data_IF_156754747192
#
_entry.id   IF_156754747192
#
_cell.length_a   1.000
_cell.length_b   1.000
_cell.length_c   1.000
_cell.angle_alpha   90.00
_cell.angle_beta   90.00
_cell.angle_gamma   90.00
#
_symmetry.space_group_name_H-M   'P 1'
#
loop_
_entity.id
_entity.type
_entity.pdbx_description
1 polymer ?
#
# COMPACT_ATOMS: atom_id res chain seq x y z
N UNK A 1 15.49 18.27 11.81
CA UNK A 1 14.86 17.23 11.67
C UNK A 1 13.59 17.21 12.90
N UNK A 2 14.19 17.19 13.69
CA UNK A 2 13.01 17.51 14.70
C UNK A 2 12.23 18.31 14.70
N UNK A 3 12.01 19.56 13.96
CA UNK A 3 11.24 20.73 13.66
C UNK A 3 10.37 19.73 12.51
N UNK A 4 10.44 19.23 11.57
CA UNK A 4 9.85 18.48 10.35
C UNK A 4 9.40 17.30 11.31
N UNK A 5 9.65 16.40 12.06
CA UNK A 5 8.88 15.57 12.93
C UNK A 5 7.95 16.01 13.89
N UNK A 6 8.15 16.75 14.25
CA UNK A 6 6.65 17.46 15.01
C UNK A 6 5.92 18.26 13.94
N UNK A 7 5.72 18.77 13.17
CA UNK A 7 4.86 19.31 12.15
C UNK A 7 4.26 17.83 10.97
N UNK A 8 4.94 16.63 11.25
CA UNK A 8 4.21 15.36 10.60
C UNK A 8 3.77 14.58 12.12
N UNK A 9 3.84 14.89 12.62
CA UNK A 9 3.29 14.41 13.79
C UNK A 9 1.88 14.92 14.38
N UNK A 10 1.63 16.30 14.38
CA UNK A 10 0.50 17.28 14.44
C UNK A 10 -0.47 16.87 13.04
N UNK A 11 0.13 16.71 12.00
CA UNK A 11 -0.62 16.40 10.82
C UNK A 11 -1.59 15.09 11.06
N UNK A 12 -0.42 14.27 11.42
CA UNK A 12 -1.36 12.70 11.60
C UNK A 12 -2.09 12.76 12.88
N UNK A 13 -1.88 13.45 13.92
CA UNK A 13 -3.07 13.43 15.08
C UNK A 13 -3.97 14.14 14.39
N UNK A 14 -4.02 15.12 13.55
CA UNK A 14 -5.34 15.97 13.09
C UNK A 14 -5.99 14.59 12.44
N UNK A 15 -5.86 14.27 11.58
CA UNK A 15 -6.30 12.88 10.76
C UNK A 15 -6.81 11.91 11.78
N UNK A 16 -5.70 11.50 12.47
CA UNK A 16 -6.78 10.41 13.41
C UNK A 16 -7.80 11.01 14.04
N UNK A 17 -7.79 12.22 14.44
CA UNK A 17 -9.10 13.17 15.27
C UNK A 17 -9.93 12.74 14.20
N UNK A 18 -9.71 13.87 13.37
CA UNK A 18 -10.90 13.57 12.19
C UNK A 18 -11.49 12.14 11.84
N UNK A 19 -10.74 11.23 12.16
CA UNK A 19 -11.52 9.76 11.84
C UNK A 19 -12.29 9.46 13.30
N UNK A 20 -11.61 9.48 14.14
CA UNK A 20 -12.43 9.21 15.24
C UNK A 20 -13.50 10.36 15.83
N UNK A 21 -13.41 11.39 15.26
CA UNK A 21 -14.71 12.14 14.92
C UNK A 21 -15.98 11.74 14.09
N UNK A 22 -15.10 11.55 13.02
CA UNK A 22 -16.60 11.06 12.09
C UNK A 22 -17.02 9.35 12.07
N UNK A 23 -16.45 8.46 13.15
CA UNK A 23 -16.28 7.22 13.35
C UNK A 23 -17.92 6.53 13.55
N UNK A 24 -18.60 6.73 12.11
CA UNK A 24 -19.56 5.43 12.19
C UNK A 24 -19.43 4.68 13.10
N UNK A 25 -20.84 3.53 13.75
CA UNK A 25 -20.49 2.54 14.12
C UNK A 25 -19.75 1.69 13.48
N UNK A 26 -18.63 1.08 14.26
CA UNK A 26 -17.64 0.42 13.91
C UNK A 26 -17.84 -0.81 12.98
N UNK A 27 -19.34 -1.28 13.48
CA UNK A 27 -19.76 -2.77 12.86
C UNK A 27 -20.57 -2.34 11.37
N UNK A 28 -20.68 -1.17 10.86
CA UNK A 28 -21.04 -0.93 9.52
C UNK A 28 -19.67 -0.26 8.93
N UNK A 29 -18.65 0.28 9.81
CA UNK A 29 -18.23 1.02 8.84
C UNK A 29 -17.13 -0.44 8.01
N UNK A 30 -16.63 -1.42 9.01
CA UNK A 30 -16.30 -2.70 8.85
C UNK A 30 -16.83 -2.69 7.10
N UNK A 31 -18.03 -3.79 7.04
CA UNK A 31 -18.69 -4.18 5.81
C UNK A 31 -18.40 -3.18 4.60
N UNK A 32 -18.46 -2.02 5.17
CA UNK A 32 -18.49 -0.95 3.69
C UNK A 32 -17.42 -0.56 3.04
N UNK A 33 -16.25 -0.60 4.10
CA UNK A 33 -14.30 -0.48 4.15
C UNK A 33 -14.03 -1.83 3.14
N UNK A 34 -14.70 -3.40 3.50
CA UNK A 34 -14.34 -4.48 2.97
C UNK A 34 -14.83 -4.42 1.48
N UNK A 35 -16.20 -3.76 1.05
CA UNK A 35 -16.95 -3.76 -0.09
C UNK A 35 -16.25 -3.03 -1.09
N UNK A 36 -15.27 -1.71 -0.21
CA UNK A 36 -15.19 -0.43 -1.35
C UNK A 36 -13.92 -1.24 -1.40
N UNK A 37 -12.89 -2.02 -0.73
CA UNK A 37 -11.86 -2.92 -0.99
C UNK A 37 -11.61 -4.07 -2.11
N UNK A 38 -12.78 -4.59 -2.43
CA UNK A 38 -13.19 -5.55 -3.01
C UNK A 38 -13.37 -5.17 -4.19
N UNK A 39 -14.15 -3.51 -4.84
CA UNK A 39 -14.09 -2.75 -5.90
C UNK A 39 -12.62 -2.35 -6.31
N UNK A 40 -11.68 -1.89 -5.18
CA UNK A 40 -10.53 -1.77 -5.51
C UNK A 40 -9.65 -2.47 -5.62
N UNK A 41 -9.49 -3.40 -5.47
CA UNK A 41 -9.22 -4.69 -5.83
C UNK A 41 -9.03 -5.21 -6.95
N UNK A 42 -10.65 -5.12 -7.51
CA UNK A 42 -10.91 -5.52 -8.28
C UNK A 42 -10.27 -4.80 -9.87
N UNK A 43 -10.70 -3.27 -9.61
CA UNK A 43 -10.19 -2.13 -10.33
C UNK A 43 -8.53 -2.48 -10.92
N UNK A 44 -7.80 -2.33 -9.37
CA UNK A 44 -5.95 -2.58 -9.90
C UNK A 44 -5.93 -3.75 -10.62
N UNK A 45 -6.74 -5.43 -10.46
CA UNK A 45 -6.52 -6.62 -11.23
C UNK A 45 -6.95 -6.36 -12.55
N UNK A 46 -8.02 -5.87 -13.10
CA UNK A 46 -8.48 -5.00 -14.36
C UNK A 46 -7.32 -4.82 -14.72
N UNK A 47 -7.15 -3.61 -14.29
CA UNK A 47 -6.19 -2.04 -14.86
C UNK A 47 -4.64 -3.33 -15.27
N UNK A 48 -3.96 -4.27 -13.94
CA UNK A 48 -3.20 -4.89 -14.32
C UNK A 48 -3.54 -5.79 -15.44
N UNK A 49 -3.99 -6.76 -16.14
CA UNK A 49 -4.35 -7.23 -16.59
C UNK A 49 -4.37 -7.20 -18.34
N UNK A 50 -5.44 -5.70 -17.86
CA UNK A 50 -5.24 -5.21 -19.56
C UNK A 50 -3.75 -4.28 -20.03
N UNK A 51 -3.65 -3.95 -19.08
CA UNK A 51 -1.96 -3.43 -19.60
C UNK A 51 -0.61 -4.18 -19.70
N UNK A 52 -0.53 -5.22 -18.99
CA UNK A 52 0.15 -6.13 -19.02
C UNK A 52 0.42 -7.11 -19.57
N UNK A 53 -1.12 -7.82 -20.08
CA UNK A 53 -1.74 -9.15 -20.59
C UNK A 53 -2.56 -9.01 -21.70
N UNK A 54 -2.66 -7.85 -22.76
CA UNK A 54 -3.86 -7.75 -22.99
C UNK A 54 -4.38 -8.93 -24.13
N UNK A 55 -3.00 -9.46 -24.52
CA UNK A 55 -3.70 -10.68 -25.45
C UNK A 55 -4.51 -12.18 -25.19
N UNK A 56 -4.37 -12.03 -23.45
CA UNK A 56 -4.75 -12.67 -23.07
C UNK A 56 -6.97 -13.07 -22.60
N UNK A 57 -7.30 -11.48 -23.03
CA UNK A 57 -8.60 -11.03 -22.69
C UNK A 57 -8.76 -11.30 -24.24
N UNK A 58 -8.17 -11.64 -25.50
CA UNK A 58 -9.13 -12.18 -26.51
C UNK A 58 -8.87 -13.61 -27.01
N UNK A 59 -8.51 -14.07 -26.20
CA UNK A 59 -8.23 -16.02 -26.09
C UNK A 59 -9.08 -16.66 -25.56
N UNK A 60 -9.44 -17.77 -25.37
CA UNK A 60 -10.42 -18.55 -25.08
C UNK A 60 -10.02 -19.24 -23.08
N UNK A 61 -8.40 -18.77 -23.17
CA UNK A 61 -8.37 -18.35 -21.45
C UNK A 61 -8.84 -16.98 -20.60
N UNK A 62 -9.94 -16.24 -21.33
CA UNK A 62 -10.09 -14.99 -20.51
C UNK A 62 -11.02 -15.66 -19.43
N UNK A 63 -12.07 -16.74 -19.65
CA UNK A 63 -12.51 -17.23 -18.81
C UNK A 63 -11.81 -17.82 -17.41
N UNK A 64 -11.08 -17.76 -17.37
CA UNK A 64 -10.24 -18.52 -16.49
C UNK A 64 -9.41 -17.31 -16.08
N UNK A 65 -9.36 -15.99 -16.15
CA UNK A 65 -8.53 -14.77 -15.64
C UNK A 65 -10.19 -14.47 -14.91
N UNK A 66 -11.09 -14.07 -15.37
CA UNK A 66 -12.61 -13.76 -15.32
C UNK A 66 -12.97 -14.35 -14.06
N UNK A 67 -12.68 -15.91 -13.99
CA UNK A 67 -12.75 -16.06 -12.46
C UNK A 67 -11.93 -15.80 -11.57
N UNK A 68 -10.96 -15.72 -11.75
CA UNK A 68 -9.54 -15.48 -10.78
C UNK A 68 -9.99 -13.89 -10.22
N UNK A 69 -10.63 -12.66 -10.63
CA UNK A 69 -11.10 -11.81 -10.25
C UNK A 69 -11.91 -12.17 -8.71
N UNK A 70 -12.31 -13.22 -8.46
CA UNK A 70 -13.02 -13.29 -7.27
C UNK A 70 -12.28 -13.99 -6.28
N UNK A 71 -10.93 -15.06 -6.39
CA UNK A 71 -10.26 -14.80 -5.12
C UNK A 71 -9.55 -14.21 -5.36
N UNK A 72 -8.98 -12.89 -5.90
CA UNK A 72 -8.18 -11.49 -5.85
C UNK A 72 -9.06 -10.50 -5.36
N UNK A 73 -10.32 -10.52 -5.83
CA UNK A 73 -11.01 -9.32 -4.86
C UNK A 73 -11.64 -9.37 -3.44
N UNK A 74 -11.60 -11.03 -3.23
CA UNK A 74 -11.93 -11.33 -1.92
C UNK A 74 -10.87 -11.36 -0.71
N UNK A 75 -9.92 -12.22 -1.08
CA UNK A 75 -8.62 -12.23 -0.02
C UNK A 75 -7.70 -11.19 -0.45
N UNK A 76 -7.76 -9.88 -1.87
CA UNK A 76 -7.17 -8.64 -1.54
C UNK A 76 -7.88 -7.76 -0.75
N UNK A 77 -9.59 -8.03 -0.69
CA UNK A 77 -10.18 -6.93 0.52
C UNK A 77 -9.68 -7.12 1.47
N UNK A 78 -9.84 -8.60 2.28
CA UNK A 78 -9.86 -9.09 3.14
C UNK A 78 -8.05 -8.50 4.12
N UNK A 79 -7.08 -9.06 2.91
CA UNK A 79 -5.97 -8.19 3.85
C UNK A 79 -5.94 -6.39 3.44
N UNK A 80 -6.40 -5.78 2.35
CA UNK A 80 -6.77 -4.63 2.76
C UNK A 80 -7.03 -4.17 3.52
N UNK A 81 -8.10 -4.21 3.70
CA UNK A 81 -9.01 -4.01 5.40
C UNK A 81 -8.68 -4.74 6.51
N UNK A 82 -7.98 -5.66 6.41
CA UNK A 82 -7.05 -6.08 7.85
C UNK A 82 -5.94 -5.21 8.44
N UNK A 83 -5.55 -4.71 7.31
CA UNK A 83 -4.06 -4.12 6.97
C UNK A 83 -4.36 -2.82 7.73
N UNK A 84 -5.45 -1.80 7.17
CA UNK A 84 -6.40 -0.57 7.36
C UNK A 84 -6.24 -0.61 8.76
N UNK A 85 -6.72 -2.22 9.68
CA UNK A 85 -6.95 -1.62 11.31
C UNK A 85 -5.81 -1.65 11.59
N UNK A 86 -4.58 -2.57 11.21
CA UNK A 86 -3.61 -2.69 11.76
C UNK A 86 -2.24 -1.40 11.96
N UNK A 87 -2.63 -0.63 10.74
CA UNK A 87 -1.95 0.74 10.37
C UNK A 87 -2.54 1.76 11.47
N UNK A 88 -4.22 1.64 11.53
CA UNK A 88 -4.79 2.74 12.55
C UNK A 88 -4.34 2.35 14.00
N UNK A 89 -4.05 1.36 14.55
CA UNK A 89 -3.75 1.15 15.71
C UNK A 89 -2.05 1.25 15.69
N UNK A 90 -0.92 0.98 14.89
CA UNK A 90 0.36 1.33 14.54
C UNK A 90 0.25 3.04 15.34
N UNK A 91 -0.49 3.67 14.56
CA UNK A 91 -0.58 5.26 14.28
C UNK A 91 -0.96 5.51 15.45
N UNK A 92 -1.86 5.09 16.07
CA UNK A 92 -2.33 5.12 17.50
C UNK A 92 -1.29 4.86 18.76
N UNK A 93 -0.21 4.00 18.35
CA UNK A 93 0.78 3.35 19.42
C UNK A 93 1.61 4.36 18.96
N UNK A 94 1.88 5.11 18.06
CA UNK A 94 3.06 5.64 17.52
C UNK A 94 2.79 7.48 18.56
N UNK A 95 1.64 7.68 18.20
CA UNK A 95 1.27 9.15 18.58
C UNK A 95 1.48 8.95 20.06
N UNK A 96 1.21 7.80 20.86
CA UNK A 96 1.27 7.59 22.21
C UNK A 96 2.55 7.72 22.69
N UNK A 97 3.87 7.76 21.94
CA UNK A 97 5.42 7.84 22.26
C UNK A 97 6.17 8.89 22.37
N UNK A 98 6.59 8.87 23.51
CA UNK A 98 7.36 10.01 23.88
C UNK A 98 8.70 10.83 23.02
N UNK A 99 9.46 9.16 22.77
CA UNK A 99 10.49 9.76 22.05
C UNK A 99 10.39 9.78 20.03
N UNK A 100 11.33 10.52 19.83
CA UNK A 100 11.11 10.78 18.45
C UNK A 100 11.57 9.39 17.60
N UNK A 101 12.57 8.31 18.51
CA UNK A 101 13.01 7.21 17.59
C UNK A 101 11.78 6.13 17.47
N UNK A 102 10.96 6.06 19.03
CA UNK A 102 9.94 5.27 18.84
C UNK A 102 8.98 5.18 17.83
N UNK A 103 8.81 6.81 18.01
CA UNK A 103 7.77 6.85 16.96
C UNK A 103 8.01 6.87 15.25
N UNK A 104 8.93 6.97 15.04
CA UNK A 104 9.66 6.32 13.69
C UNK A 104 9.68 5.15 14.03
N UNK A 105 10.11 4.04 14.84
CA UNK A 105 10.07 2.91 15.07
C UNK A 105 8.70 2.44 14.40
N UNK A 106 7.39 2.85 15.02
CA UNK A 106 6.24 2.26 15.07
C UNK A 106 5.73 2.66 13.71
N UNK A 107 5.89 3.82 13.03
CA UNK A 107 5.60 3.91 11.63
C UNK A 107 6.32 2.98 10.59
N UNK A 108 7.37 2.81 10.98
CA UNK A 108 8.28 1.80 9.99
C UNK A 108 7.61 0.93 9.94
N UNK A 109 6.96 0.24 10.81
CA UNK A 109 6.26 -1.01 10.88
C UNK A 109 5.17 -1.01 9.78
N UNK A 110 4.59 -0.06 8.97
CA UNK A 110 3.78 -0.13 7.51
C UNK A 110 5.16 -0.63 6.57
N UNK A 111 6.10 -0.77 6.44
CA UNK A 111 6.81 -1.14 5.81
C UNK A 111 6.58 -2.76 5.70
N UNK A 112 7.04 -3.37 6.51
CA UNK A 112 6.44 -4.62 7.05
C UNK A 112 5.43 -4.59 6.55
N UNK A 113 4.02 -4.47 6.78
CA UNK A 113 2.57 -4.54 6.06
C UNK A 113 3.01 -4.94 4.40
N UNK A 114 3.88 -3.82 4.04
CA UNK A 114 4.11 -3.43 2.35
C UNK A 114 4.62 -5.01 2.21
N UNK A 115 5.79 -5.45 2.37
CA UNK A 115 6.41 -6.43 2.43
C UNK A 115 5.52 -8.30 2.49
N UNK A 116 4.67 -7.65 3.63
CA UNK A 116 3.70 -8.95 3.70
C UNK A 116 2.78 -9.24 2.79
N UNK A 117 2.33 -7.75 2.22
CA UNK A 117 1.34 -7.47 0.70
C UNK A 117 2.49 -8.49 -0.13
N UNK A 118 3.48 -8.03 -0.61
CA UNK A 118 3.94 -8.98 -1.62
C UNK A 118 3.71 -10.64 -1.43
N UNK A 119 4.26 -11.17 -0.29
CA UNK A 119 3.75 -12.79 -0.59
C UNK A 119 2.21 -12.60 -0.34
N UNK A 120 1.62 -11.78 0.17
CA UNK A 120 -0.23 -11.75 -0.04
C UNK A 120 -0.67 -12.47 -1.41
N UNK A 121 0.05 -11.39 -2.10
CA UNK A 121 -0.27 -11.66 -3.70
C UNK A 121 0.41 -12.88 -4.50
N UNK A 122 0.99 -13.37 -4.01
CA UNK A 122 1.91 -14.75 -4.56
C UNK A 122 0.73 -15.45 -3.69
N UNK A 123 0.16 -15.58 -2.40
CA UNK A 123 -0.20 -16.74 -1.90
C UNK A 123 -1.91 -16.68 -2.58
N UNK A 124 -2.43 -15.54 -3.51
CA UNK A 124 -3.93 -15.25 -3.61
C UNK A 124 -3.62 -15.48 -4.71
N UNK A 125 -2.73 -15.53 -5.84
CA UNK A 125 -2.73 -16.02 -7.06
C UNK A 125 -2.37 -17.63 -6.92
N UNK A 126 -1.38 -18.16 -6.24
CA UNK A 126 -1.13 -19.77 -6.25
C UNK A 126 -2.33 -20.69 -5.74
N UNK A 127 -3.51 -19.80 -4.71
CA UNK A 127 -4.59 -20.67 -3.91
C UNK A 127 -5.85 -20.60 -4.97
N UNK A 128 -5.70 -19.15 -5.03
CA UNK A 128 -7.06 -18.75 -5.89
C UNK A 128 -7.27 -19.74 -7.72
N UNK A 129 -5.94 -19.32 -8.26
CA UNK A 129 -5.28 -20.31 -9.33
C UNK A 129 -6.16 -21.74 -9.05
N UNK A 130 -5.50 -22.51 -7.90
CA UNK A 130 -5.95 -23.75 -7.49
C UNK A 130 -7.52 -24.17 -7.17
N UNK A 131 -8.39 -23.37 -6.71
CA UNK A 131 -9.59 -23.14 -6.58
C UNK A 131 -10.42 -23.25 -7.97
N UNK A 132 -10.03 -22.44 -8.81
CA UNK A 132 -10.23 -22.05 -10.22
C UNK A 132 -10.80 -23.68 -10.93
N UNK A 133 -9.11 -24.27 -10.63
CA UNK A 133 -8.57 -25.56 -11.23
C UNK A 133 -9.61 -26.62 -10.69
N UNK A 134 -10.03 -26.78 -9.26
CA UNK A 134 -10.91 -27.42 -8.68
C UNK A 134 -12.02 -27.29 -9.47
N UNK A 135 -12.51 -26.14 -9.44
CA UNK A 135 -13.70 -25.31 -10.67
C UNK A 135 -14.24 -25.85 -11.98
N UNK A 136 -12.69 -25.90 -12.77
CA UNK A 136 -12.33 -26.47 -13.89
C UNK A 136 -12.61 -27.95 -13.72
N UNK A 137 -12.77 -28.83 -13.02
CA UNK A 137 -12.84 -29.95 -12.63
C UNK A 137 -11.24 -30.87 -13.38
N UNK A 138 -10.25 -29.95 -13.84
CA UNK A 138 -8.99 -29.84 -14.44
C UNK A 138 -8.15 -29.98 -12.99
N UNK A 139 -7.94 -31.36 -12.09
CA UNK A 139 -7.15 -30.88 -10.11
C UNK A 139 -5.88 -30.58 -10.77
N UNK A 140 -5.48 -29.45 -10.86
CA UNK A 140 -3.77 -29.56 -10.55
C UNK A 140 -3.66 -29.56 -8.83
N UNK A 141 -2.10 -29.85 -8.87
CA UNK A 141 -1.75 -30.23 -7.63
C UNK A 141 -1.19 -29.01 -7.52
N UNK A 142 -1.35 -27.92 -5.83
CA UNK A 142 -0.64 -26.97 -5.28
C UNK A 142 0.81 -26.93 -5.78
N UNK A 143 1.79 -28.44 -5.21
CA UNK A 143 2.88 -28.05 -5.51
C UNK A 143 3.50 -27.68 -7.13
N UNK A 144 2.57 -28.42 -8.16
CA UNK A 144 2.67 -28.34 -9.52
C UNK A 144 2.68 -26.82 -9.62
N UNK A 145 2.19 -25.86 -9.24
CA UNK A 145 2.10 -24.52 -9.35
C UNK A 145 2.89 -23.71 -8.43
N UNK A 146 3.21 -24.16 -7.15
CA UNK A 146 4.46 -23.86 -6.44
C UNK A 146 5.78 -23.50 -6.91
N UNK A 147 6.29 -25.23 -7.61
CA UNK A 147 6.77 -25.01 -8.77
C UNK A 147 7.10 -23.66 -9.80
N UNK A 148 6.38 -24.04 -10.45
CA UNK A 148 6.00 -22.71 -11.38
C UNK A 148 6.01 -21.16 -11.21
N UNK A 149 5.68 -20.81 -10.24
CA UNK A 149 5.79 -19.76 -9.04
C UNK A 149 7.18 -19.46 -8.21
N UNK A 150 7.68 -20.63 -7.85
CA UNK A 150 9.32 -20.56 -7.85
C UNK A 150 9.96 -20.30 -9.04
N UNK A 151 9.95 -20.89 -10.18
CA UNK A 151 10.77 -21.03 -11.49
C UNK A 151 10.99 -19.37 -11.81
N UNK A 152 9.62 -19.08 -11.83
CA UNK A 152 9.44 -17.49 -12.35
C UNK A 152 10.41 -16.63 -11.10
N UNK A 153 10.02 -16.67 -9.86
CA UNK A 153 10.55 -16.14 -9.06
C UNK A 153 12.23 -16.00 -9.54
N UNK A 154 12.70 -17.15 -9.31
CA UNK A 154 14.33 -17.12 -9.59
C UNK A 154 14.50 -16.77 -11.00
N UNK A 155 13.89 -16.70 -12.04
CA UNK A 155 14.05 -16.15 -13.33
C UNK A 155 13.67 -14.99 -13.33
N UNK A 156 13.57 -14.21 -12.08
CA UNK A 156 12.82 -12.67 -12.14
C UNK A 156 14.18 -12.09 -11.42
N UNK A 157 14.99 -13.06 -10.65
CA UNK A 157 16.27 -12.41 -9.65
C UNK A 157 17.01 -12.26 -11.01
N UNK A 158 17.24 -13.56 -12.07
CA UNK A 158 18.31 -13.41 -12.38
C UNK A 158 18.36 -12.98 -13.90
N UNK A 159 16.63 -12.44 -14.17
CA UNK A 159 16.66 -11.97 -15.37
C UNK A 159 15.78 -10.38 -15.17
N UNK A 160 15.42 -9.60 -14.57
CA UNK A 160 14.02 -8.66 -13.80
C UNK A 160 13.83 -8.03 -14.95
N UNK A 161 14.74 -7.83 -15.92
CA UNK A 161 14.48 -6.22 -17.18
C UNK A 161 13.97 -7.42 -18.49
N UNK A 162 13.82 -8.78 -18.04
CA UNK A 162 13.40 -9.51 -19.57
C UNK A 162 11.91 -9.38 -19.63
N UNK A 163 11.38 -9.35 -20.87
CA UNK A 163 10.19 -8.59 -21.00
C UNK A 163 8.81 -9.44 -20.49
N UNK A 164 8.94 -10.70 -20.15
CA UNK A 164 7.74 -11.87 -19.10
C UNK A 164 7.98 -11.01 -18.09
N UNK A 165 9.04 -11.03 -17.18
CA UNK A 165 9.08 -10.84 -15.98
C UNK A 165 9.14 -9.26 -15.69
N UNK A 166 9.52 -8.21 -16.42
CA UNK A 166 9.04 -7.06 -16.42
C UNK A 166 7.61 -6.60 -16.29
N UNK A 167 6.93 -7.43 -17.50
CA UNK A 167 5.39 -7.49 -17.14
C UNK A 167 4.47 -8.19 -16.08
N UNK A 168 5.35 -9.20 -14.76
CA UNK A 168 4.88 -9.84 -14.33
C UNK A 168 5.32 -8.94 -12.65
N UNK A 169 6.45 -8.04 -12.86
CA UNK A 169 6.66 -7.27 -12.18
C UNK A 169 6.21 -5.85 -11.45
N UNK A 170 5.67 -5.57 -12.84
CA UNK A 170 4.41 -4.49 -13.23
C UNK A 170 3.04 -4.84 -12.51
N UNK A 171 2.97 -5.96 -12.82
CA UNK A 171 1.65 -6.85 -12.66
C UNK A 171 1.21 -6.84 -11.23
N UNK A 172 2.09 -7.26 -10.60
CA UNK A 172 2.57 -7.16 -9.23
C UNK A 172 2.54 -5.96 -8.81
N UNK A 173 3.24 -5.18 -8.48
CA UNK A 173 3.11 -3.52 -8.21
C UNK A 173 1.39 -3.14 -8.39
N UNK A 174 0.80 -2.87 -9.52
CA UNK A 174 -0.26 -2.94 -9.59
C UNK A 174 -1.10 -3.41 -8.63
N UNK A 175 -1.30 -4.59 -9.05
CA UNK A 175 -2.34 -5.42 -7.43
C UNK A 175 -1.69 -4.95 -6.17
N UNK A 176 -0.58 -4.28 -6.01
CA UNK A 176 0.19 -4.06 -4.65
C UNK A 176 -0.17 -2.72 -4.43
N UNK A 177 -0.55 -2.14 -5.17
CA UNK A 177 -1.03 -0.35 -5.00
C UNK A 177 -2.06 0.21 -4.07
N UNK A 178 -3.22 -1.21 -3.88
CA UNK A 178 -4.17 -1.04 -2.75
C UNK A 178 -3.80 -1.19 -1.64
N UNK A 179 -3.27 -2.61 -1.24
CA UNK A 179 -2.34 -2.21 -0.09
C UNK A 179 -1.48 -1.31 0.63
N UNK A 180 -0.95 -0.89 -0.67
CA UNK A 180 0.49 0.11 -0.29
C UNK A 180 0.01 1.75 0.27
N UNK A 181 -1.51 1.97 -0.15
CA UNK A 181 -2.02 2.70 0.30
C UNK A 181 -2.08 4.11 1.73
N UNK A 182 -1.72 3.19 2.85
CA UNK A 182 -1.16 3.30 4.39
C UNK A 182 -0.05 3.77 3.66
N UNK A 183 1.10 3.49 3.54
CA UNK A 183 2.12 3.35 2.84
C UNK A 183 2.43 5.05 2.43
N UNK A 184 1.83 4.62 1.12
CA UNK A 184 2.02 6.11 0.50
C UNK A 184 1.22 7.78 1.15
N UNK A 185 0.33 7.60 1.98
CA UNK A 185 -0.41 8.22 2.74
C UNK A 185 0.94 8.76 3.76
N UNK A 186 1.59 7.97 4.16
CA UNK A 186 2.53 8.45 5.25
C UNK A 186 3.59 9.18 4.66
N UNK A 187 4.63 8.72 3.71
CA UNK A 187 5.33 9.51 2.86
C UNK A 187 4.45 10.58 2.17
N UNK A 188 3.25 10.64 1.89
CA UNK A 188 2.82 11.90 1.22
C UNK A 188 2.59 13.16 2.24
N UNK A 189 2.07 12.82 3.90
CA UNK A 189 2.58 13.66 4.96
C UNK A 189 3.71 13.91 5.28
N UNK A 190 4.82 13.13 4.69
CA UNK A 190 6.05 13.36 5.25
C UNK A 190 7.00 14.46 4.25
N UNK A 191 6.23 13.79 2.81
CA UNK A 191 6.93 15.04 1.97
C UNK A 191 6.05 16.09 2.14
N UNK A 192 4.79 16.48 2.30
CA UNK A 192 3.54 17.62 2.68
C UNK A 192 4.71 18.21 3.74
N UNK A 193 5.38 17.81 5.17
CA UNK A 193 6.09 18.29 6.05
C UNK A 193 7.15 19.16 5.35
N UNK A 194 8.16 18.32 4.73
CA UNK A 194 9.28 19.02 4.14
C UNK A 194 8.94 20.00 2.82
N UNK A 195 7.88 20.25 2.11
CA UNK A 195 7.66 20.98 1.04
C UNK A 195 7.21 22.34 2.20
N UNK A 196 6.54 22.21 3.49
CA UNK A 196 5.73 22.68 3.90
C UNK A 196 7.38 23.93 4.80
N UNK A 197 8.18 22.92 5.10
CA UNK A 197 9.84 23.75 5.55
C UNK A 197 10.24 24.15 4.49
N UNK A 198 10.89 23.78 3.23
CA UNK A 198 11.29 24.62 2.68
C UNK A 198 10.39 26.29 2.41
N UNK A 199 8.78 25.76 2.27
CA UNK A 199 8.05 27.10 2.08
C UNK A 199 8.58 28.00 2.56
N UNK A 200 8.66 27.53 4.35
CA UNK A 200 9.03 28.32 5.35
C UNK A 200 10.18 29.38 5.41
N UNK A 201 10.92 28.46 4.93
CA UNK A 201 12.71 28.95 4.74
C UNK A 201 12.65 29.86 3.27
N UNK A 202 11.53 29.62 2.26
CA UNK A 202 11.62 30.57 0.85
C UNK A 202 10.60 32.34 1.70
N UNK A 203 9.48 31.86 3.00
CA UNK A 203 9.04 32.92 3.19
C UNK A 203 10.49 33.75 4.42
N UNK A 204 11.25 33.92 4.98
CA UNK A 204 12.32 34.46 5.32
C UNK A 204 13.58 35.15 4.59
N UNK A 205 13.00 36.02 4.15
CA UNK A 205 14.21 36.97 3.63
C UNK A 205 13.43 38.45 4.63
N UNK A 206 14.37 39.05 5.33
CA UNK A 206 14.82 40.31 5.54
C UNK A 206 13.73 40.21 7.07
N UNK A 207 14.36 39.87 7.97
CA UNK A 207 13.93 40.72 9.33
C UNK A 207 15.31 40.78 10.47
N UNK A 208 16.22 40.76 9.72
CA UNK A 208 17.73 40.59 10.81
C UNK A 208 18.74 41.89 10.02
N UNK A 209 18.28 43.13 10.20
CA UNK A 209 19.52 44.22 10.12
C UNK A 209 19.13 45.36 10.45
N UNK A 210 18.07 45.75 11.85
CA UNK A 210 17.95 46.96 12.57
C UNK A 210 18.29 46.96 13.82
N UNK A 211 18.69 46.21 14.67
CA UNK A 211 18.73 46.23 15.65
C UNK A 211 20.39 46.46 16.05
N UNK A 212 21.33 46.63 15.80
CA UNK A 212 22.70 47.26 16.13
C UNK A 212 22.94 48.55 15.93
N UNK A 213 22.32 49.22 15.68
CA UNK A 213 22.83 50.60 15.73
C UNK A 213 21.95 51.96 16.26
N UNK A 214 21.28 51.60 17.49
CA UNK A 214 20.56 52.39 18.36
C UNK A 214 20.70 52.56 19.84
N UNK A 215 22.81 51.82 20.20
CA UNK A 215 23.01 52.05 21.51
C UNK A 215 24.04 52.59 21.41
N UNK A 216 24.29 54.03 21.59
CA UNK A 216 25.03 54.95 21.18
C UNK A 216 24.81 56.41 21.11
N UNK A 217 24.11 56.93 22.21
CA UNK A 217 23.70 58.28 22.51
C UNK A 217 23.39 58.32 23.52
#
# INVERSE_FOLDING_TARGET
MAEIVAIWRDSLHTILDRYERKKISTWLFFPLLFVFFIILNIACYWWAIYTAFPYYMQTHEASHYIKLQIPVGFFGALFDSLSFFVTIWIIRRALAARKTSEYVFHLSLDLIIAIVATFWVLFVFTFGGWLISIWENAPEQLTSRGAKYTNRAVQAIQDPMGRENAKNIYFGVIMGVSAALPTFFHIFLFLSSLLSKIKKSFQKPEQNTEESTNNCQ
#
